data_IF_794719862659
#
_entry.id   IF_794719862659
#
_cell.length_a   1.000
_cell.length_b   1.000
_cell.length_c   1.000
_cell.angle_alpha   90.00
_cell.angle_beta   90.00
_cell.angle_gamma   90.00
#
_symmetry.space_group_name_H-M   'P 1'
#
loop_
_entity.id
_entity.type
_entity.pdbx_description
1 polymer ?
#
# COMPACT_ATOMS: atom_id res chain seq x y z
N UNK A 1 1.26 1.03 -15.15
CA UNK A 1 1.35 -0.20 -15.63
C UNK A 1 1.99 0.43 -17.10
N UNK A 2 2.31 1.36 -17.75
CA UNK A 2 3.09 1.23 -18.83
C UNK A 2 4.07 1.54 -18.60
N UNK A 3 4.98 2.00 -17.59
CA UNK A 3 6.55 1.61 -17.06
C UNK A 3 7.06 0.63 -16.86
N UNK A 4 6.19 -0.29 -15.83
CA UNK A 4 6.26 -1.67 -15.90
C UNK A 4 6.07 -2.62 -17.66
N UNK A 5 5.40 -2.60 -18.16
CA UNK A 5 5.46 -3.14 -19.62
C UNK A 5 6.36 -2.53 -20.36
N UNK A 6 6.66 -1.55 -20.76
CA UNK A 6 7.73 -0.61 -21.19
C UNK A 6 9.01 -1.23 -20.64
N UNK A 7 9.46 -1.38 -19.49
CA UNK A 7 10.74 -1.70 -19.37
C UNK A 7 11.18 -3.74 -19.23
N UNK A 8 9.71 -4.23 -19.22
CA UNK A 8 10.01 -5.47 -19.17
C UNK A 8 10.00 -6.40 -17.68
N UNK A 9 9.64 -5.20 -17.04
CA UNK A 9 10.13 -5.90 -15.08
C UNK A 9 9.27 -7.07 -15.21
N UNK A 10 10.09 -8.33 -14.61
CA UNK A 10 9.34 -9.60 -14.26
C UNK A 10 8.94 -9.77 -12.64
N UNK A 11 9.57 -8.82 -11.58
CA UNK A 11 9.61 -8.85 -9.91
C UNK A 11 8.58 -7.70 -9.76
N UNK A 12 7.59 -7.10 -10.96
CA UNK A 12 6.37 -6.75 -10.09
C UNK A 12 5.14 -7.14 -11.37
N UNK A 13 3.95 -7.29 -9.79
CA UNK A 13 2.53 -7.38 -10.68
C UNK A 13 2.02 -6.81 -9.93
N UNK A 14 0.96 -6.31 -11.19
CA UNK A 14 -0.07 -4.92 -11.08
C UNK A 14 -1.69 -5.66 -11.47
N UNK A 15 -2.11 -5.39 -10.48
CA UNK A 15 -3.86 -5.64 -10.41
C UNK A 15 -4.67 -4.53 -10.29
N UNK A 16 -5.74 -4.82 -11.10
CA UNK A 16 -6.41 -3.76 -10.93
C UNK A 16 -8.31 -4.41 -10.66
N UNK A 17 -8.53 -4.61 -9.52
CA UNK A 17 -9.45 -5.14 -8.76
C UNK A 17 -9.85 -4.93 -8.24
N UNK A 18 -11.40 -4.73 -7.85
CA UNK A 18 -12.26 -4.74 -6.40
C UNK A 18 -11.96 -6.17 -5.75
N UNK A 19 -11.41 -5.89 -4.86
CA UNK A 19 -11.36 -6.56 -3.75
C UNK A 19 -12.32 -6.88 -2.30
N UNK A 20 -12.52 -7.42 -1.82
CA UNK A 20 -13.07 -7.81 -0.26
C UNK A 20 -11.75 -7.91 0.42
N UNK A 21 -12.65 -8.03 1.76
CA UNK A 21 -11.75 -7.30 3.31
C UNK A 21 -11.03 -9.12 3.15
N UNK A 22 -11.00 -10.25 2.85
CA UNK A 22 -10.76 -11.10 3.01
C UNK A 22 -9.52 -11.54 2.12
N UNK A 23 -9.51 -10.78 0.60
CA UNK A 23 -8.91 -10.83 -0.42
C UNK A 23 -7.57 -9.87 0.26
N UNK A 24 -7.98 -8.94 1.00
CA UNK A 24 -7.22 -8.24 1.08
C UNK A 24 -6.21 -8.21 2.25
N UNK A 25 -6.79 -9.38 3.57
CA UNK A 25 -6.26 -10.43 4.48
C UNK A 25 -5.01 -11.12 3.99
N UNK A 26 -5.58 -11.70 2.62
CA UNK A 26 -5.05 -12.85 2.36
C UNK A 26 -3.46 -12.36 1.35
N UNK A 27 -3.77 -10.81 1.28
CA UNK A 27 -2.33 -10.13 0.30
C UNK A 27 -1.77 -9.65 1.35
N UNK A 28 -2.47 -9.51 2.99
CA UNK A 28 -1.17 -8.49 3.84
C UNK A 28 -0.39 -9.84 4.67
N UNK A 29 -0.75 -11.19 4.19
CA UNK A 29 -0.12 -12.31 4.71
C UNK A 29 1.03 -12.62 3.77
N UNK A 30 1.13 -12.48 2.75
CA UNK A 30 2.11 -12.84 1.77
C UNK A 30 3.32 -11.76 1.64
N UNK A 31 3.61 -10.87 1.83
CA UNK A 31 4.01 -9.61 2.08
C UNK A 31 4.82 -9.33 3.16
N UNK A 32 6.46 -8.83 2.73
CA UNK A 32 7.10 -8.87 3.92
C UNK A 32 7.09 -6.94 4.58
N UNK A 33 6.89 -6.56 3.54
CA UNK A 33 6.27 -5.01 4.00
C UNK A 33 4.97 -4.30 3.04
N UNK A 34 4.69 -3.27 3.51
CA UNK A 34 3.77 -2.63 2.98
C UNK A 34 3.91 -1.73 2.67
N UNK A 35 4.10 -1.02 1.31
CA UNK A 35 4.56 0.38 0.63
C UNK A 35 3.37 1.44 0.54
N UNK A 36 3.26 3.05 1.23
CA UNK A 36 2.18 4.01 0.87
C UNK A 36 2.60 5.13 0.81
N UNK A 37 2.62 5.46 -0.82
CA UNK A 37 3.45 6.48 -1.23
C UNK A 37 2.77 7.61 -1.24
N UNK A 38 1.93 7.87 -0.69
CA UNK A 38 0.49 9.00 -0.78
C UNK A 38 0.92 10.12 -0.42
N UNK A 39 0.42 11.21 -1.25
CA UNK A 39 0.80 12.75 -1.26
C UNK A 39 -0.08 13.50 -0.18
N UNK A 40 -1.06 12.40 0.33
CA UNK A 40 -2.15 12.77 1.25
C UNK A 40 -3.02 11.36 1.67
N UNK A 41 -3.07 11.13 2.95
CA UNK A 41 -4.18 10.21 3.45
C UNK A 41 -5.29 10.55 4.58
N UNK A 42 -5.86 10.97 4.19
CA UNK A 42 -7.24 11.46 5.21
C UNK A 42 -6.93 10.67 6.43
N UNK A 43 -7.13 9.29 6.51
CA UNK A 43 -7.37 8.19 7.39
C UNK A 43 -6.68 7.10 7.35
N UNK A 44 -5.57 7.09 7.01
CA UNK A 44 -4.73 6.23 7.11
C UNK A 44 -4.98 4.45 7.54
N UNK A 45 -6.10 4.35 6.90
CA UNK A 45 -6.73 3.20 7.38
C UNK A 45 -6.08 1.92 6.69
N UNK A 46 -5.55 1.52 5.55
CA UNK A 46 -4.96 0.66 5.35
C UNK A 46 -3.52 1.00 5.51
N UNK A 47 -2.38 1.91 6.11
CA UNK A 47 -1.27 1.65 6.51
C UNK A 47 -1.44 1.32 8.33
N UNK A 48 -2.82 1.65 8.97
CA UNK A 48 -3.50 1.06 10.09
C UNK A 48 -3.45 -0.18 10.03
N UNK A 49 -4.40 -0.92 9.14
CA UNK A 49 -4.33 -2.38 8.93
C UNK A 49 -3.00 -2.71 8.70
N UNK A 50 -2.28 -2.91 7.86
CA UNK A 50 -0.94 -3.46 8.22
C UNK A 50 0.22 -3.35 9.17
N UNK A 51 0.01 -2.41 10.02
CA UNK A 51 0.40 -2.03 11.41
C UNK A 51 0.10 -2.96 12.48
N UNK A 52 -1.51 -3.37 11.75
CA UNK A 52 -1.97 -4.38 13.10
C UNK A 52 -1.80 -5.72 12.85
N UNK A 53 -1.72 -5.73 11.50
CA UNK A 53 -1.24 -7.37 11.60
C UNK A 53 0.50 -7.32 11.13
N UNK A 54 1.19 -6.42 11.96
CA UNK A 54 2.39 -6.85 12.22
C UNK A 54 3.32 -6.82 10.86
N UNK A 55 2.70 -6.30 9.69
CA UNK A 55 3.46 -5.62 8.81
C UNK A 55 4.27 -4.81 8.42
N UNK A 56 5.66 -4.41 8.26
CA UNK A 56 6.45 -3.32 8.33
C UNK A 56 5.95 -2.78 7.64
N UNK A 57 5.43 -1.23 7.83
CA UNK A 57 5.02 -0.41 6.69
C UNK A 57 5.87 1.24 6.81
N UNK A 58 6.07 1.42 5.46
CA UNK A 58 6.61 2.27 4.74
C UNK A 58 5.73 3.40 4.49
N UNK A 59 5.50 4.41 5.08
CA UNK A 59 4.57 5.90 4.48
C UNK A 59 5.42 6.91 4.32
N UNK A 60 4.58 7.75 3.38
CA UNK A 60 5.19 9.18 3.27
C UNK A 60 4.86 10.07 4.71
N UNK A 61 5.65 11.00 4.85
CA UNK A 61 5.61 11.71 5.93
C UNK A 61 4.75 12.96 5.90
N UNK A 62 3.96 12.74 5.30
CA UNK A 62 2.50 13.74 5.31
C UNK A 62 1.59 12.70 5.11
N UNK A 63 1.53 11.96 6.10
CA UNK A 63 -0.29 11.56 6.28
C UNK A 63 -0.72 11.75 7.75
N UNK A 64 -0.31 12.92 8.60
CA UNK A 64 -0.43 13.61 9.99
C UNK A 64 -1.50 14.93 9.20
N UNK A 65 -2.50 15.26 9.80
CA UNK A 65 -3.20 16.50 9.39
C UNK A 65 -2.37 17.88 9.75
N UNK A 66 -1.24 17.67 11.03
CA UNK A 66 -0.29 18.71 11.06
C UNK A 66 0.04 19.44 10.18
N UNK A 67 0.73 18.22 9.12
CA UNK A 67 1.30 18.86 7.71
C UNK A 67 0.44 19.76 7.03
N UNK A 68 -0.51 20.09 7.08
CA UNK A 68 -1.67 20.71 5.77
C UNK A 68 -2.21 22.15 6.55
N UNK A 69 -1.79 21.94 7.78
CA UNK A 69 -2.03 23.67 8.84
C UNK A 69 -0.24 24.60 8.07
#
# INVERSE_FOLDING_TARGET
MRFVAENKLNNVKVEIKNKDNEEHLADFQKIDAYVSPSRGGGFSIIPRKSLALGVPTIITDKYSAENYM
#
